data_IF_528989756263
#
_entry.id   IF_528989756263
#
_cell.length_a   1.000
_cell.length_b   1.000
_cell.length_c   1.000
_cell.angle_alpha   90.00
_cell.angle_beta   90.00
_cell.angle_gamma   90.00
#
_symmetry.space_group_name_H-M   'P 1'
#
loop_
_entity.id
_entity.type
_entity.pdbx_description
1 polymer ?
#
# COMPACT_ATOMS: atom_id res chain seq x y z
N UNK A 1 -21.63 13.85 29.34
CA UNK A 1 -21.64 13.14 27.75
C UNK A 1 -20.09 13.61 27.01
N UNK A 2 -19.24 12.78 27.00
CA UNK A 2 -18.10 12.87 27.00
C UNK A 2 -17.82 13.47 25.42
N UNK A 3 -17.62 14.81 24.66
CA UNK A 3 -17.40 14.78 23.24
C UNK A 3 -16.01 14.19 22.67
N UNK A 4 -16.33 13.81 21.97
CA UNK A 4 -15.16 12.95 20.92
C UNK A 4 -15.20 13.85 19.70
N UNK A 5 -13.59 14.44 19.54
CA UNK A 5 -13.42 15.12 18.41
C UNK A 5 -12.53 14.33 17.67
N UNK A 6 -13.08 13.94 16.59
CA UNK A 6 -12.84 13.31 15.33
C UNK A 6 -12.00 13.67 14.42
N UNK A 7 -10.79 13.88 13.64
CA UNK A 7 -10.11 14.48 12.98
C UNK A 7 -9.45 13.58 12.00
N UNK A 8 -10.20 13.47 10.79
CA UNK A 8 -9.61 12.77 9.49
C UNK A 8 -7.92 13.08 9.16
N UNK A 9 -7.22 11.90 8.87
CA UNK A 9 -5.53 12.27 9.22
C UNK A 9 -5.16 11.68 7.99
N UNK A 10 -5.46 10.31 6.90
CA UNK A 10 -5.49 10.33 6.05
C UNK A 10 -6.51 9.45 4.82
N UNK A 11 -6.41 9.59 4.25
CA UNK A 11 -7.51 9.19 3.24
C UNK A 11 -7.11 8.38 1.43
N UNK A 12 -7.30 7.36 1.04
CA UNK A 12 -7.54 7.51 -0.35
C UNK A 12 -8.82 6.89 -0.93
N UNK A 13 -8.88 7.01 -1.99
CA UNK A 13 -10.23 6.82 -3.19
C UNK A 13 -9.42 6.10 -4.23
N UNK A 14 -8.09 5.74 -4.19
CA UNK A 14 -7.24 5.34 -5.69
C UNK A 14 -7.99 3.86 -5.95
N UNK A 15 -8.13 3.49 -7.25
CA UNK A 15 -8.56 2.64 -7.36
C UNK A 15 -6.89 1.50 -7.56
N UNK A 16 -6.72 0.63 -6.67
CA UNK A 16 -5.65 -0.30 -6.77
C UNK A 16 -5.63 -1.17 -7.76
N UNK A 17 -4.45 -1.39 -8.37
CA UNK A 17 -4.54 -2.52 -9.49
C UNK A 17 -3.62 -3.96 -8.76
N UNK A 18 -3.90 -5.04 -9.56
CA UNK A 18 -3.37 -6.11 -9.58
C UNK A 18 -2.94 -6.64 -11.01
N UNK A 19 -1.75 -7.20 -10.62
CA UNK A 19 -1.30 -7.73 -12.27
C UNK A 19 -0.48 -9.53 -11.58
N UNK A 20 -0.76 -9.92 -12.55
CA UNK A 20 0.13 -11.44 -12.83
C UNK A 20 0.45 -12.22 -13.96
N UNK A 21 1.40 -12.68 -14.23
CA UNK A 21 1.71 -12.96 -15.69
C UNK A 21 3.41 -12.98 -15.64
N UNK A 22 3.62 -13.79 -16.81
CA UNK A 22 5.16 -14.14 -17.29
C UNK A 22 5.89 -12.59 -17.38
N UNK A 23 6.46 -12.22 -17.15
CA UNK A 23 7.58 -11.14 -16.93
C UNK A 23 9.31 -11.39 -17.13
N UNK A 24 9.31 -10.20 -18.10
CA UNK A 24 10.91 -10.36 -18.74
C UNK A 24 11.63 -8.95 -17.41
N UNK A 25 12.50 -9.50 -16.35
CA UNK A 25 12.91 -8.51 -15.52
C UNK A 25 14.00 -8.56 -16.37
N UNK A 26 14.90 -7.10 -16.37
CA UNK A 26 15.78 -6.25 -16.78
C UNK A 26 16.65 -5.89 -15.75
N UNK A 27 17.65 -6.40 -15.02
CA UNK A 27 18.76 -5.33 -14.47
C UNK A 27 19.27 -4.15 -14.49
N UNK A 28 20.13 -4.34 -15.56
CA UNK A 28 20.46 -2.58 -15.88
C UNK A 28 19.64 -2.14 -15.98
N UNK A 29 18.49 -1.85 -16.52
CA UNK A 29 17.35 -0.92 -16.85
C UNK A 29 16.28 -0.62 -15.99
N UNK A 30 16.40 -1.33 -14.83
CA UNK A 30 15.34 -2.26 -13.44
C UNK A 30 13.73 -2.28 -14.29
N UNK A 31 14.07 -2.78 -14.91
CA UNK A 31 13.06 -3.25 -16.22
C UNK A 31 11.83 -4.50 -15.87
N UNK A 32 10.83 -4.07 -15.54
CA UNK A 32 9.76 -5.47 -15.58
C UNK A 32 8.64 -5.23 -16.80
N UNK A 33 9.00 -5.79 -17.73
CA UNK A 33 7.94 -6.05 -19.23
C UNK A 33 7.28 -7.30 -19.20
N UNK A 34 6.15 -6.84 -19.44
CA UNK A 34 4.84 -8.10 -19.56
C UNK A 34 3.81 -7.19 -20.52
N UNK A 35 2.96 -7.73 -20.87
CA UNK A 35 1.53 -7.36 -21.70
C UNK A 35 0.93 -6.93 -20.18
N UNK A 36 0.08 -5.33 -20.53
CA UNK A 36 -0.62 -5.32 -19.61
C UNK A 36 -0.31 -4.79 -18.07
N UNK A 37 1.40 -4.62 -17.75
CA UNK A 37 1.80 -4.82 -16.68
C UNK A 37 1.57 -3.53 -16.36
N UNK A 38 1.86 -2.05 -17.20
CA UNK A 38 1.81 -0.88 -16.68
C UNK A 38 0.18 -0.37 -16.27
N UNK A 39 -0.57 -1.22 -16.91
CA UNK A 39 -2.29 -0.79 -17.04
C UNK A 39 -2.93 -0.34 -15.76
N UNK A 40 -3.28 1.10 -15.59
CA UNK A 40 -3.96 1.40 -14.43
C UNK A 40 -3.02 1.77 -13.25
N UNK A 41 -1.55 1.92 -13.75
CA UNK A 41 -0.37 2.60 -12.86
C UNK A 41 0.09 3.76 -13.30
N UNK A 42 0.39 4.50 -12.19
CA UNK A 42 1.14 5.54 -12.23
C UNK A 42 2.96 6.02 -12.15
N UNK A 43 3.33 6.86 -12.44
CA UNK A 43 4.71 7.00 -11.85
C UNK A 43 4.68 8.15 -10.50
N UNK A 44 5.16 7.41 -9.58
CA UNK A 44 5.23 7.81 -8.32
C UNK A 44 4.55 6.58 -7.25
N UNK A 45 3.44 6.06 -7.72
CA UNK A 45 3.02 5.15 -7.06
C UNK A 45 3.94 3.84 -6.48
N UNK A 46 3.62 2.96 -5.37
CA UNK A 46 4.03 2.17 -4.98
C UNK A 46 3.29 0.80 -5.12
N UNK A 47 4.21 -0.22 -5.77
CA UNK A 47 3.70 -1.66 -6.10
C UNK A 47 4.61 -2.74 -5.42
N UNK A 48 3.92 -3.92 -4.80
CA UNK A 48 4.60 -4.95 -4.28
C UNK A 48 4.88 -5.81 -5.08
N UNK A 49 5.92 -6.40 -5.41
CA UNK A 49 6.12 -7.39 -6.44
C UNK A 49 6.59 -8.98 -5.77
N UNK A 50 5.98 -10.02 -6.07
CA UNK A 50 6.25 -11.33 -5.92
C UNK A 50 6.62 -12.37 -6.80
N UNK A 51 6.84 -13.58 -6.51
CA UNK A 51 6.76 -14.53 -7.91
C UNK A 51 8.35 -14.41 -8.27
N UNK A 52 9.39 -13.79 -8.28
CA UNK A 52 10.41 -13.64 -9.07
C UNK A 52 11.48 -14.39 -8.02
N UNK A 53 12.50 -15.58 -9.55
CA UNK A 53 13.16 -16.20 -8.36
C UNK A 53 14.25 -15.56 -7.66
N UNK A 54 15.19 -14.45 -8.48
CA UNK A 54 15.41 -13.66 -7.19
C UNK A 54 14.82 -12.86 -6.96
N UNK A 55 15.02 -13.06 -5.23
CA UNK A 55 14.89 -12.68 -3.93
C UNK A 55 14.95 -10.57 -3.60
N UNK A 56 16.26 -10.12 -4.89
CA UNK A 56 15.88 -8.72 -4.71
C UNK A 56 15.18 -8.47 -6.05
N UNK A 57 14.46 -8.91 -6.38
CA UNK A 57 13.69 -8.35 -7.66
C UNK A 57 11.79 -8.48 -7.15
N UNK A 58 11.87 -9.51 -5.62
CA UNK A 58 10.39 -9.09 -4.56
C UNK A 58 10.97 -8.15 -4.07
N UNK A 59 9.53 -7.36 -3.24
CA UNK A 59 9.58 -6.65 -2.04
C UNK A 59 8.60 -5.38 -2.69
N UNK A 60 8.90 -3.87 -2.00
CA UNK A 60 8.22 -2.60 -2.53
C UNK A 60 9.09 -2.14 -3.61
N UNK A 61 8.29 -1.39 -4.41
CA UNK A 61 9.27 -0.79 -5.48
C UNK A 61 8.42 0.25 -5.25
N UNK A 62 9.26 1.70 -6.11
CA UNK A 62 8.53 2.91 -6.44
C UNK A 62 8.35 2.85 -8.12
N UNK A 63 7.51 3.45 -8.63
CA UNK A 63 7.45 3.29 -9.97
C UNK A 63 8.16 4.67 -10.44
N UNK A 64 8.82 4.76 -11.19
CA UNK A 64 9.07 5.89 -12.08
C UNK A 64 8.97 5.97 -13.98
N UNK A 65 9.02 5.26 -14.29
CA UNK A 65 8.44 5.31 -16.10
C UNK A 65 7.63 4.40 -15.57
N UNK A 66 6.28 4.35 -16.52
CA UNK A 66 4.84 3.44 -16.73
C UNK A 66 4.47 3.51 -18.23
N UNK A 67 4.45 2.52 -18.83
CA UNK A 67 4.30 1.60 -19.99
C UNK A 67 2.99 1.04 -20.06
N UNK A 68 2.07 0.31 -21.01
CA UNK A 68 1.63 -0.62 -20.87
C UNK A 68 2.11 -1.95 -20.75
N UNK A 69 3.30 -1.93 -21.69
CA UNK A 69 4.11 -3.03 -21.28
C UNK A 69 5.23 -3.07 -21.06
N UNK A 70 5.26 -2.00 -20.34
CA UNK A 70 6.43 -1.62 -18.70
C UNK A 70 6.62 -0.88 -17.87
N UNK A 71 7.48 -1.53 -16.80
CA UNK A 71 7.17 -0.36 -15.90
C UNK A 71 8.84 -0.61 -15.78
N UNK A 72 9.25 0.77 -15.03
CA UNK A 72 10.95 1.33 -14.42
C UNK A 72 10.62 1.50 -13.01
N UNK A 73 11.38 0.88 -12.21
CA UNK A 73 11.42 1.02 -10.85
C UNK A 73 12.69 1.62 -10.29
N UNK A 74 12.10 2.47 -8.88
CA UNK A 74 13.82 3.15 -9.01
C UNK A 74 14.64 2.14 -8.47
N UNK A 75 14.17 1.67 -7.21
CA UNK A 75 15.06 0.16 -6.25
C UNK A 75 15.99 -0.13 -7.27
N UNK A 76 16.98 -0.42 -6.58
CA UNK A 76 17.51 -1.79 -7.57
C UNK A 76 16.81 -2.96 -7.58
N UNK A 77 17.49 -4.11 -8.49
CA UNK A 77 16.60 -5.41 -8.73
C UNK A 77 17.25 -6.29 -8.95
N UNK A 78 17.26 -7.69 -8.68
CA UNK A 78 18.08 -8.56 -8.90
C UNK A 78 18.82 -9.31 -10.17
N UNK A 79 19.20 -10.37 -10.91
CA UNK A 79 19.94 -10.27 -12.12
C UNK A 79 18.48 -10.48 -13.29
N UNK A 80 19.04 -10.34 -14.54
CA UNK A 80 18.23 -10.81 -15.45
C UNK A 80 17.37 -12.11 -15.24
N UNK A 81 16.00 -12.00 -15.41
CA UNK A 81 15.15 -13.22 -15.30
C UNK A 81 14.05 -13.50 -16.01
N UNK A 82 13.19 -14.45 -16.83
CA UNK A 82 11.81 -14.57 -16.66
C UNK A 82 11.22 -15.19 -15.94
N UNK A 83 10.09 -14.48 -15.41
CA UNK A 83 9.36 -14.85 -14.11
C UNK A 83 7.65 -15.21 -14.08
N UNK A 84 7.44 -15.85 -13.72
CA UNK A 84 5.77 -15.53 -13.19
C UNK A 84 5.81 -14.70 -11.83
N UNK A 85 5.59 -13.27 -11.96
CA UNK A 85 5.50 -12.46 -11.24
C UNK A 85 3.63 -11.95 -10.67
N UNK A 86 3.66 -11.19 -9.53
CA UNK A 86 2.29 -10.76 -8.89
C UNK A 86 2.74 -9.40 -8.71
N UNK A 87 2.03 -8.57 -9.05
CA UNK A 87 2.33 -6.99 -8.85
C UNK A 87 0.73 -6.82 -7.74
N UNK A 88 1.24 -6.28 -6.50
CA UNK A 88 -0.15 -5.49 -6.21
C UNK A 88 0.25 -3.99 -5.41
N UNK A 89 -0.54 -3.31 -6.11
CA UNK A 89 -0.64 -1.82 -5.99
C UNK A 89 -0.82 -1.54 -4.43
N UNK A 90 0.07 -0.06 -4.00
CA UNK A 90 -0.11 0.03 -2.60
C UNK A 90 -0.48 1.66 -2.59
N UNK A 91 -1.04 2.21 -1.98
CA UNK A 91 -1.29 3.43 -1.47
C UNK A 91 -0.49 3.83 0.15
N UNK A 92 0.08 4.41 -0.08
CA UNK A 92 1.00 4.73 0.97
C UNK A 92 0.99 6.86 1.49
N UNK A 93 -0.21 7.08 2.58
CA UNK A 93 0.17 7.52 3.15
C UNK A 93 1.31 8.90 3.53
N UNK A 94 1.72 9.81 3.94
CA UNK A 94 2.80 10.61 4.77
C UNK A 94 2.93 9.87 6.29
N UNK A 95 3.76 10.22 7.16
CA UNK A 95 3.80 9.93 8.08
C UNK A 95 3.15 11.51 9.33
N UNK A 96 2.26 10.95 10.20
CA UNK A 96 1.23 11.81 10.42
C UNK A 96 1.97 11.75 12.23
N UNK A 97 2.12 13.07 12.74
CA UNK A 97 1.95 13.12 14.43
C UNK A 97 0.98 13.43 15.05
N UNK A 98 0.70 11.89 15.33
CA UNK A 98 -0.39 11.12 16.44
C UNK A 98 -0.06 11.40 17.79
N UNK A 99 0.55 12.25 18.49
CA UNK A 99 0.90 12.29 19.90
C UNK A 99 -0.35 12.67 20.38
N UNK A 100 -1.18 13.75 19.82
CA UNK A 100 -2.40 14.15 20.44
C UNK A 100 -3.23 13.24 20.53
N UNK A 101 -3.59 11.92 20.12
CA UNK A 101 -4.56 11.60 19.57
C UNK A 101 -4.86 9.81 20.93
N UNK A 102 -5.59 9.49 21.41
CA UNK A 102 -5.49 8.38 22.52
C UNK A 102 -5.56 7.21 21.69
N UNK A 103 -6.84 7.83 20.12
CA UNK A 103 -6.68 6.52 19.45
C UNK A 103 -7.33 6.56 17.88
N UNK A 104 -6.38 5.93 17.02
CA UNK A 104 -6.93 6.43 15.54
C UNK A 104 -8.03 5.16 15.41
N UNK A 105 -8.76 5.04 14.74
CA UNK A 105 -10.14 5.16 13.84
C UNK A 105 -10.06 4.49 12.29
N UNK A 106 -9.58 3.58 11.72
CA UNK A 106 -9.40 3.36 10.29
C UNK A 106 -10.57 2.87 10.23
N UNK A 107 -11.23 3.07 9.05
CA UNK A 107 -12.40 2.48 8.09
C UNK A 107 -12.03 2.41 6.46
N UNK A 108 -12.52 0.85 6.25
CA UNK A 108 -12.44 0.82 4.64
C UNK A 108 -13.74 0.61 3.71
N UNK A 109 -13.97 0.43 2.76
CA UNK A 109 -15.34 -0.08 1.96
C UNK A 109 -14.24 -0.46 0.55
N UNK A 110 -14.41 -1.28 0.08
CA UNK A 110 -13.65 -1.65 -1.43
C UNK A 110 -14.41 -3.23 -1.58
N UNK A 111 -14.22 -3.42 -3.09
CA UNK A 111 -14.67 -4.14 -4.04
C UNK A 111 -14.00 -5.31 -3.97
N UNK A 112 -12.76 -5.43 -3.92
CA UNK A 112 -11.93 -6.71 -3.66
C UNK A 112 -11.19 -6.69 -2.39
N UNK A 113 -10.52 -8.17 -2.12
CA UNK A 113 -9.81 -8.07 -1.40
C UNK A 113 -8.75 -7.21 -0.48
N UNK A 114 -8.48 -6.65 0.12
CA UNK A 114 -7.13 -5.58 0.59
C UNK A 114 -6.22 -6.12 1.61
N UNK A 115 -5.48 -5.79 1.75
CA UNK A 115 -4.65 -5.44 3.41
C UNK A 115 -4.94 -4.18 3.50
N UNK A 116 -4.87 -3.69 4.86
CA UNK A 116 -4.62 -2.37 5.65
C UNK A 116 -3.77 -2.56 6.27
N UNK A 117 -2.74 -1.52 6.56
CA UNK A 117 -1.71 -1.50 7.39
C UNK A 117 -1.64 -0.23 8.00
N UNK A 118 -1.42 -0.08 9.77
CA UNK A 118 -1.26 1.32 10.16
C UNK A 118 -0.01 0.78 10.40
N UNK A 119 1.06 1.62 10.26
CA UNK A 119 2.35 1.26 10.80
C UNK A 119 2.60 2.93 12.22
N UNK A 120 3.46 2.78 12.73
CA UNK A 120 3.53 3.59 14.23
C UNK A 120 5.20 3.34 13.77
N UNK A 121 5.81 4.30 14.25
CA UNK A 121 6.95 4.94 14.50
C UNK A 121 7.31 5.61 15.83
N UNK A 122 8.75 5.64 16.18
CA UNK A 122 8.88 6.54 17.61
C UNK A 122 9.48 7.86 16.53
N UNK A 123 10.23 8.01 15.33
CA UNK A 123 10.86 8.87 14.84
C UNK A 123 10.20 9.26 12.85
N UNK A 124 9.16 8.74 12.57
CA UNK A 124 8.38 9.33 12.04
C UNK A 124 9.48 8.77 10.35
N UNK A 125 10.41 8.23 10.29
CA UNK A 125 10.94 7.28 9.64
C UNK A 125 10.70 5.74 9.07
N UNK A 126 11.26 5.14 10.28
CA UNK A 126 11.32 3.80 10.33
C UNK A 126 9.67 2.94 11.12
N UNK A 127 9.50 1.85 10.66
CA UNK A 127 8.47 1.07 11.05
C UNK A 127 9.01 0.47 12.17
N UNK A 128 8.48 0.69 13.71
CA UNK A 128 8.69 0.48 14.58
C UNK A 128 7.36 -1.00 14.78
N UNK A 129 6.51 -0.53 14.21
CA UNK A 129 5.04 -1.43 14.70
C UNK A 129 3.83 -1.59 13.74
N UNK A 130 3.30 -2.61 13.10
CA UNK A 130 2.50 -2.48 12.63
C UNK A 130 1.03 -3.38 12.97
N UNK A 131 0.18 -2.54 12.75
CA UNK A 131 -1.27 -3.52 12.96
C UNK A 131 -1.58 -3.66 11.49
N UNK A 132 -2.07 -4.92 11.15
CA UNK A 132 -2.48 -5.22 9.73
C UNK A 132 -3.85 -6.10 10.03
N UNK A 133 -4.76 -5.62 8.79
CA UNK A 133 -6.08 -6.00 8.68
C UNK A 133 -6.55 -6.56 7.36
N UNK A 134 -6.90 -7.47 7.31
CA UNK A 134 -7.41 -8.57 6.08
C UNK A 134 -8.74 -8.11 6.09
N UNK A 135 -9.06 -7.59 4.29
CA UNK A 135 -10.58 -7.29 4.08
C UNK A 135 -10.83 -8.45 3.06
N UNK A 136 -11.67 -9.15 3.64
CA UNK A 136 -12.48 -10.01 2.50
C UNK A 136 -13.81 -8.90 1.93
N UNK A 137 -13.28 -8.96 0.37
CA UNK A 137 -14.77 -8.20 -0.23
C UNK A 137 -15.75 -8.76 -0.68
N UNK A 138 -17.25 -8.41 -0.83
CA UNK A 138 -16.70 -6.99 -0.76
C UNK A 138 -17.64 -6.38 0.38
N UNK A 139 -17.11 -5.95 0.85
CA UNK A 139 -17.13 -5.43 2.40
C UNK A 139 -16.66 -3.80 2.96
N UNK A 140 -17.34 -3.29 3.81
CA UNK A 140 -17.31 -2.51 4.81
C UNK A 140 -16.51 -2.80 5.76
N UNK A 141 -15.62 -2.24 6.67
CA UNK A 141 -15.00 -2.98 8.08
C UNK A 141 -14.75 -1.42 8.39
N UNK A 142 -14.76 -1.34 10.09
CA UNK A 142 -13.65 -0.23 10.90
C UNK A 142 -13.54 -0.56 12.28
N UNK A 143 -12.52 0.17 12.78
CA UNK A 143 -11.53 -0.73 13.74
C UNK A 143 -10.94 0.71 14.34
N UNK A 144 -10.20 0.55 15.19
CA UNK A 144 -9.94 1.12 16.80
C UNK A 144 -8.51 0.49 16.98
N UNK A 145 -7.70 1.08 16.46
CA UNK A 145 -6.32 0.95 17.51
C UNK A 145 -5.62 1.67 18.71
N UNK A 146 -5.42 1.64 19.41
CA UNK A 146 -3.96 2.49 20.04
C UNK A 146 -2.88 3.29 19.45
N UNK A 147 -2.89 4.16 19.90
CA UNK A 147 -1.69 5.24 19.56
C UNK A 147 -0.64 4.70 20.45
N UNK A 148 0.57 4.19 20.17
CA UNK A 148 1.70 3.62 20.93
C UNK A 148 2.83 4.52 20.58
N UNK A 149 2.87 5.15 19.70
CA UNK A 149 4.23 6.01 19.20
C UNK A 149 3.87 7.30 18.61
N UNK A 150 4.69 7.81 18.81
CA UNK A 150 4.56 9.69 18.13
C UNK A 150 3.58 9.46 16.42
N UNK A 151 4.12 8.62 15.95
CA UNK A 151 3.84 9.24 14.31
C UNK A 151 3.48 7.40 13.93
N UNK A 152 2.24 7.71 12.85
CA UNK A 152 1.13 6.69 12.67
C UNK A 152 1.65 6.71 10.71
N UNK A 153 1.13 5.92 9.94
CA UNK A 153 0.79 6.29 8.72
C UNK A 153 -0.60 5.04 8.47
N UNK A 154 -0.78 4.98 6.99
CA UNK A 154 -1.71 4.40 6.95
C UNK A 154 -1.18 3.70 5.58
N UNK A 155 -1.45 2.29 5.04
CA UNK A 155 -0.79 1.74 3.96
C UNK A 155 -2.15 0.72 3.32
N UNK A 156 -2.77 0.79 1.96
CA UNK A 156 -3.92 -0.08 2.03
C UNK A 156 -3.41 -0.49 0.83
N UNK A 157 -3.17 -1.79 0.71
CA UNK A 157 -2.55 -2.58 -1.07
C UNK A 157 -4.21 -3.57 -1.35
N UNK A 158 -3.87 -3.88 -2.85
CA UNK A 158 -4.93 -4.87 -3.04
C UNK A 158 -4.48 -6.21 -2.76
N UNK A 159 -5.07 -6.97 -2.41
CA UNK A 159 -5.08 -8.53 -2.51
C UNK A 159 -5.53 -9.82 -3.78
N UNK A 160 -4.51 -9.52 -4.43
CA UNK A 160 -4.87 -10.32 -5.87
C UNK A 160 -6.20 -9.92 -6.76
N UNK A 161 -6.16 -8.41 -6.39
CA UNK A 161 -7.51 -8.33 -7.59
C UNK A 161 -7.65 -7.10 -7.72
N UNK A 162 -7.88 -6.76 -9.08
CA UNK A 162 -8.44 -4.96 -9.04
C UNK A 162 -9.41 -4.04 -8.04
N UNK A 163 -9.22 -3.41 -7.88
CA UNK A 163 -10.43 -2.19 -6.94
C UNK A 163 -11.17 -1.58 -7.89
N UNK A 164 -12.21 -1.79 -7.97
CA UNK A 164 -13.48 -0.92 -8.77
C UNK A 164 -14.16 -0.13 -7.96
N UNK A 165 -13.90 -0.17 -7.04
CA UNK A 165 -14.49 0.67 -5.80
C UNK A 165 -13.50 0.51 -4.61
N UNK A 166 -12.31 1.58 -4.27
CA UNK A 166 -12.02 1.74 -2.72
C UNK A 166 -12.19 3.10 -2.09
N UNK A 167 -12.77 3.37 -0.91
CA UNK A 167 -12.66 4.15 0.24
C UNK A 167 -11.98 3.76 1.29
N UNK A 168 -10.53 4.10 1.79
CA UNK A 168 -9.94 4.01 3.15
C UNK A 168 -9.63 5.26 3.53
N UNK A 169 -10.11 5.51 5.33
CA UNK A 169 -10.01 6.35 5.87
C UNK A 169 -9.03 6.41 7.11
N UNK A 170 -8.56 7.47 7.86
CA UNK A 170 -7.91 6.92 9.16
C UNK A 170 -7.73 8.33 9.67
N UNK A 171 -8.78 8.07 10.68
CA UNK A 171 -9.21 9.54 11.96
C UNK A 171 -8.03 9.32 13.13
N UNK A 172 -7.94 10.51 13.74
CA UNK A 172 -7.49 10.39 14.97
C UNK A 172 -8.87 10.59 16.16
N UNK A 173 -9.00 10.25 17.24
CA UNK A 173 -9.77 10.23 18.51
C UNK A 173 -9.06 10.79 19.59
N UNK A 174 -9.23 11.80 20.08
CA UNK A 174 -8.85 12.58 21.50
C UNK A 174 -10.33 11.88 22.48
N UNK A 175 -10.09 11.81 23.27
CA UNK A 175 -10.69 11.43 24.73
C UNK A 175 -10.68 12.56 25.32
N UNK A 176 -11.81 13.64 25.65
CA UNK A 176 -12.01 14.33 26.64
C UNK A 176 -12.37 13.90 27.90
#
# INVERSE_FOLDING_TARGET
MKDFIMTQLAKTTELLQYFTGSTVITQADKTFTAANIGTGLTAGEKIVIAGAANSASNGTFTLVTVAAGAIVVHEAIGANETATITINQEYQSDWLDVRKWAKLTGSINCSGDAYVYIDQSADGYNVDYTTTRTITAPTADAWSIETVLPWARMRVRTNAVDQTALRAYLYGRIIT
#
